data_IF_321149943839
#
_entry.id   IF_321149943839
#
_cell.length_a   1.000
_cell.length_b   1.000
_cell.length_c   1.000
_cell.angle_alpha   90.00
_cell.angle_beta   90.00
_cell.angle_gamma   90.00
#
_symmetry.space_group_name_H-M   'P 1'
#
loop_
_entity.id
_entity.type
_entity.pdbx_description
1 polymer ?
#
# COMPACT_ATOMS: atom_id res chain seq x y z
N UNK A 1 -2.64 -9.73 3.40
CA UNK A 1 -2.17 -8.96 2.39
C UNK A 1 -0.55 -8.89 2.04
N UNK A 2 -0.08 -8.92 1.15
CA UNK A 2 0.95 -8.72 0.42
C UNK A 2 1.73 -7.81 -0.30
N UNK A 3 2.33 -6.56 0.14
CA UNK A 3 2.98 -5.06 -0.16
C UNK A 3 4.25 -5.60 -1.00
N UNK A 4 4.21 -5.18 -2.42
CA UNK A 4 6.12 -5.77 -2.78
C UNK A 4 6.35 -4.37 -3.69
N UNK A 5 7.74 -4.20 -3.33
CA UNK A 5 8.48 -2.61 -4.30
C UNK A 5 9.09 -3.14 -5.28
N UNK A 6 8.44 -2.88 -6.47
CA UNK A 6 8.80 -3.55 -7.73
C UNK A 6 9.84 -1.95 -8.61
N UNK A 7 9.34 -1.14 -7.44
CA UNK A 7 10.52 0.32 -8.07
C UNK A 7 12.18 0.50 -7.88
N UNK A 8 12.50 1.09 -8.40
CA UNK A 8 14.21 1.35 -8.42
C UNK A 8 14.35 1.95 -6.89
N UNK A 9 13.53 2.54 -6.19
CA UNK A 9 13.88 3.16 -5.34
C UNK A 9 13.22 3.02 -3.98
N UNK A 10 13.87 3.09 -2.66
CA UNK A 10 13.19 2.96 -1.33
C UNK A 10 11.87 3.34 -1.11
N UNK A 11 10.63 2.62 -0.83
CA UNK A 11 9.03 3.47 -0.79
C UNK A 11 9.23 3.14 0.83
N UNK A 12 8.11 4.42 1.51
CA UNK A 12 7.69 3.80 2.62
C UNK A 12 6.13 3.24 2.57
N UNK A 13 5.57 2.82 3.11
CA UNK A 13 4.20 1.94 2.78
C UNK A 13 3.73 1.75 4.86
N UNK A 14 2.60 2.45 4.65
CA UNK A 14 1.66 2.36 5.78
C UNK A 14 0.33 1.65 5.55
N UNK A 15 -0.35 1.04 6.36
CA UNK A 15 -1.32 0.38 6.64
C UNK A 15 -2.75 0.73 7.03
N UNK A 16 -3.68 1.40 7.45
CA UNK A 16 -4.41 1.78 8.10
C UNK A 16 -5.02 0.34 8.90
N UNK A 17 -5.21 0.54 10.51
CA UNK A 17 -6.25 -0.81 11.28
C UNK A 17 -7.49 -0.34 11.33
N UNK A 18 -8.60 -1.43 12.17
CA UNK A 18 -10.10 -0.97 12.46
C UNK A 18 -9.52 -1.34 14.48
N UNK A 19 -9.06 -1.87 14.55
CA UNK A 19 -9.04 -2.23 16.03
C UNK A 19 -7.79 -1.34 16.26
N UNK A 20 -7.06 -2.27 17.86
CA UNK A 20 -6.52 -1.52 18.87
C UNK A 20 -4.86 -1.85 18.34
N UNK A 21 -4.91 -3.10 17.61
CA UNK A 21 -3.27 -4.21 17.36
C UNK A 21 -2.67 -4.01 16.28
N UNK A 22 -1.38 -4.27 16.00
CA UNK A 22 -0.78 -3.86 14.77
C UNK A 22 -0.06 -2.50 14.49
N UNK A 23 1.09 -2.61 13.84
CA UNK A 23 1.66 -1.17 13.63
C UNK A 23 0.72 -0.19 12.43
N UNK A 24 0.68 0.79 12.33
CA UNK A 24 0.75 1.66 11.15
C UNK A 24 1.27 2.84 10.96
N UNK A 25 2.76 2.77 12.22
CA UNK A 25 3.74 3.67 11.53
C UNK A 25 4.39 3.00 10.04
N UNK A 26 4.92 4.35 9.19
CA UNK A 26 5.05 4.05 8.03
C UNK A 26 6.68 2.73 8.24
N UNK A 27 6.65 2.38 6.92
CA UNK A 27 7.84 0.89 7.06
C UNK A 27 8.45 1.11 5.77
N UNK A 28 9.89 0.70 5.90
CA UNK A 28 10.74 1.35 4.29
C UNK A 28 10.54 0.13 3.99
N UNK A 29 10.12 -0.33 2.52
CA UNK A 29 10.32 -1.42 2.02
C UNK A 29 11.79 -0.90 0.67
N UNK A 30 12.94 -1.41 0.63
CA UNK A 30 13.76 -1.48 -0.35
C UNK A 30 13.06 -2.04 -1.34
N UNK A 31 13.83 -1.90 -2.76
CA UNK A 31 13.68 -2.48 -4.14
C UNK A 31 13.75 -3.72 -4.25
N UNK A 32 12.33 -4.55 -4.54
CA UNK A 32 12.69 -5.56 -4.68
C UNK A 32 12.15 -6.42 -3.17
N UNK A 33 12.33 -5.85 -2.21
CA UNK A 33 11.59 -6.58 -0.64
C UNK A 33 10.41 -6.22 -1.18
N UNK A 34 9.02 -7.49 -0.29
CA UNK A 34 7.94 -7.02 -0.08
C UNK A 34 7.61 -7.54 1.77
N UNK A 35 6.60 -6.93 2.44
CA UNK A 35 5.76 -7.49 3.84
C UNK A 35 5.03 -7.80 3.66
N UNK A 36 3.78 -8.54 4.27
CA UNK A 36 3.02 -9.39 4.91
C UNK A 36 2.55 -8.19 5.84
N UNK A 37 1.04 -7.49 5.80
CA UNK A 37 0.42 -6.85 6.88
C UNK A 37 -0.52 -7.65 7.31
N UNK A 38 -0.81 -8.00 8.22
CA UNK A 38 -1.46 -8.86 9.27
C UNK A 38 -2.68 -7.65 9.00
N UNK A 39 -3.87 -7.73 8.82
CA UNK A 39 -5.03 -6.96 8.79
C UNK A 39 -6.47 -8.06 8.57
N UNK A 40 -7.58 -7.85 9.45
CA UNK A 40 -8.53 -8.41 8.85
C UNK A 40 -9.78 -7.48 9.12
N UNK A 41 -10.72 -7.48 8.41
CA UNK A 41 -12.02 -7.34 8.22
C UNK A 41 -12.15 -6.94 6.67
N UNK A 42 -13.52 -7.17 6.41
CA UNK A 42 -14.47 -7.30 5.22
C UNK A 42 -14.71 -5.21 4.79
N UNK A 43 -14.27 -4.36 5.41
CA UNK A 43 -14.54 -3.16 5.26
C UNK A 43 -13.54 -2.52 4.38
N UNK A 44 -12.33 -2.84 4.03
CA UNK A 44 -11.39 -3.07 3.26
C UNK A 44 -10.47 -1.61 4.42
N UNK A 45 -9.10 -0.93 3.96
CA UNK A 45 -8.26 -0.40 4.24
C UNK A 45 -7.52 0.66 3.96
N UNK A 46 -6.87 1.85 3.75
CA UNK A 46 -6.27 2.51 3.35
C UNK A 46 -4.69 2.33 3.73
N UNK A 47 -3.95 2.20 2.36
CA UNK A 47 -2.51 1.71 2.18
C UNK A 47 -2.35 3.46 1.69
N UNK A 48 -0.93 3.80 2.89
CA UNK A 48 -0.35 5.10 2.29
C UNK A 48 0.96 4.49 1.76
N UNK A 49 1.47 4.98 0.69
CA UNK A 49 2.36 5.02 0.10
C UNK A 49 3.38 5.92 -0.48
N UNK A 50 4.66 6.60 0.41
CA UNK A 50 5.65 7.46 0.14
C UNK A 50 6.77 7.50 -0.40
N UNK A 51 6.79 8.02 -1.64
CA UNK A 51 7.79 7.55 -2.72
C UNK A 51 7.97 9.11 -3.05
N UNK A 52 9.22 9.86 -3.19
CA UNK A 52 10.10 10.64 -3.60
C UNK A 52 9.03 11.84 -3.27
N UNK A 53 9.03 12.03 -2.06
CA UNK A 53 8.61 12.90 -1.30
C UNK A 53 6.97 13.33 -1.20
N UNK A 54 6.22 12.64 -2.20
CA UNK A 54 4.93 12.47 -2.57
C UNK A 54 4.83 11.11 -1.46
N UNK A 55 3.44 11.55 -0.97
CA UNK A 55 2.39 10.80 -0.67
C UNK A 55 0.93 10.54 -1.25
N UNK A 56 1.04 9.03 -1.29
CA UNK A 56 -0.36 8.83 -2.26
C UNK A 56 -1.39 7.65 -1.05
N UNK A 57 -2.55 7.75 -1.08
CA UNK A 57 -3.41 6.88 -0.29
C UNK A 57 -3.93 5.86 -1.34
N UNK A 58 -4.27 4.35 -1.36
CA UNK A 58 -5.20 3.82 -1.83
C UNK A 58 -5.99 2.98 -1.17
N UNK A 59 -7.05 2.56 -1.65
CA UNK A 59 -8.21 1.78 -0.80
C UNK A 59 -7.89 0.26 -0.98
N UNK A 60 -7.21 -0.77 -0.57
CA UNK A 60 -7.01 -1.96 -0.31
C UNK A 60 -7.70 -3.30 0.55
N UNK A 61 -7.36 -4.45 0.24
CA UNK A 61 -8.69 -5.18 0.91
C UNK A 61 -7.37 -6.18 1.64
N UNK A 62 -8.04 -7.16 2.68
CA UNK A 62 -7.34 -8.06 3.46
C UNK A 62 -6.77 -9.04 2.49
N UNK A 63 -7.02 -9.49 1.64
CA UNK A 63 -6.38 -10.24 0.64
C UNK A 63 -5.16 -9.67 -0.40
N UNK A 64 -5.32 -8.55 -0.65
CA UNK A 64 -4.87 -8.23 -1.12
C UNK A 64 -3.33 -8.33 -1.58
N UNK A 65 -2.69 -8.45 -2.97
CA UNK A 65 -1.00 -8.57 -3.47
C UNK A 65 -0.89 -7.17 -4.21
N UNK A 66 -0.53 -6.40 -3.55
CA UNK A 66 -0.16 -5.12 -3.75
C UNK A 66 1.31 -4.94 -4.39
N UNK A 67 1.76 -4.57 -5.82
CA UNK A 67 2.91 -3.98 -6.29
C UNK A 67 2.75 -2.84 -6.34
N UNK A 68 4.22 -2.27 -6.29
CA UNK A 68 4.52 -0.91 -6.41
C UNK A 68 5.72 -0.52 -7.53
N UNK A 69 5.03 -0.25 -8.42
CA UNK A 69 5.75 0.14 -9.29
C UNK A 69 6.65 1.22 -9.91
N UNK A 70 7.06 1.95 -10.74
CA UNK A 70 7.77 3.78 -10.72
C UNK A 70 6.53 4.17 -10.86
N UNK A 71 5.44 4.11 -11.78
CA UNK A 71 4.45 5.10 -12.68
C UNK A 71 3.30 4.99 -11.83
N UNK A 72 2.88 4.26 -11.59
CA UNK A 72 1.65 2.83 -10.95
C UNK A 72 2.00 2.21 -9.86
N UNK A 73 0.93 1.67 -9.43
CA UNK A 73 0.35 0.38 -8.53
C UNK A 73 -0.31 -0.49 -8.98
N UNK A 74 -0.20 -1.40 -8.56
CA UNK A 74 -1.15 -2.84 -9.01
C UNK A 74 -1.91 -3.64 -7.69
N UNK A 75 -2.92 -3.70 -7.79
CA UNK A 75 -3.80 -4.68 -6.36
C UNK A 75 -4.29 -6.00 -7.54
N UNK A 76 -3.63 -7.15 -7.43
CA UNK A 76 -4.26 -8.19 -8.17
C UNK A 76 -3.74 -8.45 -9.24
N UNK A 77 -2.71 -7.53 -10.12
CA UNK A 77 -2.83 -7.47 -11.63
C UNK A 77 -3.84 -6.39 -12.40
N UNK A 78 -4.22 -5.37 -11.01
CA UNK A 78 -5.35 -4.39 -11.86
C UNK A 78 -4.71 -3.07 -11.34
N UNK A 79 -3.85 -1.99 -12.17
CA UNK A 79 -3.61 -0.93 -11.77
C UNK A 79 -5.14 -0.24 -11.20
N UNK A 80 -4.27 0.29 -9.99
CA UNK A 80 -5.40 1.09 -9.11
C UNK A 80 -4.99 2.50 -9.12
N UNK A 81 -5.67 3.26 -8.99
CA UNK A 81 -5.18 5.03 -8.69
C UNK A 81 -5.19 5.27 -7.05
N UNK A 82 -5.42 6.34 -6.98
CA UNK A 82 -5.10 6.60 -5.53
C UNK A 82 -6.60 7.00 -4.97
N UNK A 83 -6.80 6.82 -3.56
CA UNK A 83 -8.32 6.60 -3.25
C UNK A 83 -8.68 8.75 -3.32
N UNK A 84 -8.26 9.64 -3.44
CA UNK A 84 -8.04 11.18 -3.94
C UNK A 84 -8.34 11.31 -4.85
N UNK A 85 -8.04 10.19 -5.59
CA UNK A 85 -8.54 10.28 -7.40
C UNK A 85 -10.23 9.92 -7.51
N UNK A 86 -11.03 9.98 -6.31
CA UNK A 86 -12.24 9.61 -6.46
C UNK A 86 -13.50 10.80 -6.94
N UNK A 87 -13.18 12.00 -6.91
CA UNK A 87 -14.01 13.26 -6.57
C UNK A 87 -13.09 13.95 -7.94
N UNK A 88 -12.95 13.43 -9.29
CA UNK A 88 -12.67 13.73 -10.30
C UNK A 88 -12.99 13.21 -11.11
#
# INVERSE_FOLDING_TARGET
MKITNYSNKAVSVCVSRWNKSGETSWFILRPGMGDNWGRSGWRGFIMGVSKNGKDDFYYIFEDSNVLIYEDYIEDFGRKIKPATDRYY
#
